data_IF_523087410034
#
_entry.id   IF_523087410034
#
_cell.length_a   1.000
_cell.length_b   1.000
_cell.length_c   1.000
_cell.angle_alpha   90.00
_cell.angle_beta   90.00
_cell.angle_gamma   90.00
#
_symmetry.space_group_name_H-M   'P 1'
#
loop_
_entity.id
_entity.type
_entity.pdbx_description
1 polymer ?
#
# COMPACT_ATOMS: atom_id res chain seq x y z
N UNK A 1 8.69 15.68 -31.45
CA UNK A 1 7.27 14.64 -30.79
C UNK A 1 8.07 13.45 -30.77
N UNK A 2 8.55 13.17 -31.93
CA UNK A 2 9.54 11.57 -31.46
C UNK A 2 10.47 12.04 -30.04
N UNK A 3 10.41 10.62 -29.42
CA UNK A 3 11.62 10.41 -28.14
C UNK A 3 10.96 11.12 -26.85
N UNK A 4 9.55 11.62 -26.96
CA UNK A 4 8.92 11.93 -25.64
C UNK A 4 7.86 10.81 -25.13
N UNK A 5 8.81 10.42 -23.84
CA UNK A 5 8.49 9.51 -23.04
C UNK A 5 6.97 10.15 -22.04
N UNK A 6 6.24 8.89 -22.51
CA UNK A 6 4.70 8.69 -21.64
C UNK A 6 3.85 8.01 -21.28
N UNK A 7 3.47 7.95 -19.65
CA UNK A 7 2.95 6.93 -18.74
C UNK A 7 1.79 6.33 -19.75
N UNK A 8 2.38 4.70 -19.91
CA UNK A 8 1.71 4.09 -21.01
C UNK A 8 0.53 2.94 -20.17
N UNK A 9 0.51 3.58 -18.62
CA UNK A 9 -0.39 2.36 -17.54
C UNK A 9 -1.65 3.32 -17.62
N UNK A 10 -1.68 4.89 -17.98
CA UNK A 10 -2.96 5.34 -18.20
C UNK A 10 -3.43 5.41 -19.53
N UNK A 11 -5.18 5.08 -19.61
CA UNK A 11 -5.67 5.53 -20.85
C UNK A 11 -5.42 6.42 -21.98
N UNK A 12 -4.90 6.37 -23.44
CA UNK A 12 -5.03 7.42 -24.16
C UNK A 12 -5.52 8.89 -23.80
N UNK A 13 -6.57 8.76 -23.57
CA UNK A 13 -7.36 10.29 -22.98
C UNK A 13 -6.65 10.26 -21.86
N UNK A 14 -6.40 9.86 -21.24
CA UNK A 14 -5.96 10.11 -19.37
C UNK A 14 -4.49 10.68 -19.61
N UNK A 15 -3.69 10.49 -20.61
CA UNK A 15 -2.31 10.25 -21.20
C UNK A 15 -1.99 11.98 -21.47
N UNK A 16 -0.93 12.57 -21.08
CA UNK A 16 -0.19 13.77 -21.51
C UNK A 16 -0.30 14.09 -23.65
N UNK A 17 -1.11 14.59 -23.90
CA UNK A 17 -1.40 14.32 -25.07
C UNK A 17 0.08 15.81 -25.82
N UNK A 18 0.73 15.08 -26.74
CA UNK A 18 1.75 15.52 -27.43
C UNK A 18 1.48 16.62 -28.23
N UNK A 19 1.43 17.90 -27.77
CA UNK A 19 1.35 19.08 -28.41
C UNK A 19 2.45 19.85 -29.02
N UNK A 20 2.83 20.40 -29.67
CA UNK A 20 4.50 21.10 -30.33
C UNK A 20 5.08 22.31 -29.29
N UNK A 21 3.96 22.74 -28.33
CA UNK A 21 3.90 23.93 -27.75
C UNK A 21 4.49 23.10 -26.08
N UNK A 22 3.63 21.92 -25.89
CA UNK A 22 3.69 21.27 -24.76
C UNK A 22 5.01 20.07 -24.55
N UNK A 23 5.44 20.06 -25.87
CA UNK A 23 6.73 19.16 -25.97
C UNK A 23 7.73 19.84 -25.79
N UNK A 24 7.99 21.01 -26.74
CA UNK A 24 8.88 21.67 -26.67
C UNK A 24 9.05 22.48 -25.12
N UNK A 25 8.02 22.92 -24.54
CA UNK A 25 8.32 23.66 -22.81
C UNK A 25 8.63 22.58 -22.32
N UNK A 26 7.88 21.21 -22.17
CA UNK A 26 8.83 20.27 -21.42
C UNK A 26 10.68 19.75 -21.42
N UNK A 27 11.00 19.90 -22.79
CA UNK A 27 12.03 19.85 -23.28
C UNK A 27 13.17 20.96 -22.46
N UNK A 28 12.62 21.88 -22.96
CA UNK A 28 13.13 23.60 -22.22
C UNK A 28 13.57 23.46 -20.93
N UNK A 29 12.55 22.97 -20.13
CA UNK A 29 12.46 22.66 -18.55
C UNK A 29 13.42 22.16 -18.18
N UNK A 30 13.26 20.85 -18.77
CA UNK A 30 14.32 19.76 -18.43
C UNK A 30 15.94 20.16 -19.02
N UNK A 31 16.41 20.73 -20.29
CA UNK A 31 17.24 21.63 -20.53
C UNK A 31 17.73 22.25 -19.12
N UNK A 32 17.13 23.46 -18.82
CA UNK A 32 17.23 24.22 -18.12
C UNK A 32 17.78 23.66 -16.57
N UNK A 33 16.97 22.58 -16.01
CA UNK A 33 17.26 22.12 -14.44
C UNK A 33 18.79 20.76 -15.42
N UNK A 34 19.16 20.77 -16.21
CA UNK A 34 19.97 19.62 -16.72
C UNK A 34 21.43 20.48 -16.75
N UNK A 35 21.32 21.73 -16.70
CA UNK A 35 22.17 22.64 -17.23
C UNK A 35 22.82 23.09 -15.85
N UNK A 36 21.59 23.53 -14.74
CA UNK A 36 22.07 24.12 -13.44
C UNK A 36 23.08 22.94 -12.76
N UNK A 37 23.07 21.65 -13.28
CA UNK A 37 24.25 20.47 -12.44
C UNK A 37 25.46 20.26 -13.13
N UNK A 38 26.53 20.64 -12.44
CA UNK A 38 28.06 20.33 -12.98
C UNK A 38 28.05 19.02 -13.20
N UNK A 39 28.32 18.75 -14.28
CA UNK A 39 28.41 16.76 -14.56
C UNK A 39 29.49 16.19 -14.25
N UNK A 40 30.42 16.96 -13.65
CA UNK A 40 31.36 16.11 -12.84
C UNK A 40 30.92 16.15 -11.36
N UNK A 41 29.89 16.11 -11.12
CA UNK A 41 28.67 15.84 -9.74
C UNK A 41 28.16 14.97 -10.04
N UNK A 42 26.91 15.66 -10.80
CA UNK A 42 25.54 14.13 -11.32
C UNK A 42 25.48 15.07 -12.72
N UNK A 43 24.53 14.09 -13.39
CA UNK A 43 23.86 14.52 -14.41
C UNK A 43 22.70 13.64 -14.64
N UNK A 44 21.65 14.35 -14.94
CA UNK A 44 19.66 14.13 -15.49
C UNK A 44 20.09 13.86 -16.94
N UNK A 45 19.46 12.44 -16.84
CA UNK A 45 18.94 11.32 -18.12
C UNK A 45 17.65 11.79 -18.54
N UNK A 46 17.59 12.20 -19.87
CA UNK A 46 16.37 12.06 -20.52
C UNK A 46 15.59 10.76 -20.76
N UNK A 47 16.07 9.63 -20.65
CA UNK A 47 15.52 8.56 -20.92
C UNK A 47 15.02 7.92 -19.88
N UNK A 48 15.58 8.43 -18.45
CA UNK A 48 15.15 7.88 -17.15
C UNK A 48 14.00 9.07 -16.41
N UNK A 49 14.19 10.28 -17.43
CA UNK A 49 13.14 11.01 -16.94
C UNK A 49 11.73 11.29 -17.52
N UNK A 50 10.59 11.75 -16.49
CA UNK A 50 9.37 12.06 -17.20
C UNK A 50 9.55 13.28 -16.43
N UNK A 51 8.61 14.35 -17.53
CA UNK A 51 7.92 15.36 -17.37
C UNK A 51 6.95 15.83 -18.21
N UNK A 52 5.54 16.36 -17.13
CA UNK A 52 4.34 16.31 -17.81
C UNK A 52 3.90 17.90 -17.61
N UNK A 53 3.55 18.27 -18.75
CA UNK A 53 2.90 19.40 -18.74
C UNK A 53 1.31 20.06 -19.04
N UNK A 54 1.16 20.60 -17.82
CA UNK A 54 -0.69 21.03 -17.24
C UNK A 54 -0.83 22.17 -18.52
N UNK A 55 -1.68 22.27 -19.63
CA UNK A 55 -1.77 23.43 -19.95
C UNK A 55 -3.05 23.22 -20.79
N UNK A 56 -3.76 24.57 -21.48
CA UNK A 56 -5.22 24.28 -22.40
C UNK A 56 -5.62 23.59 -23.13
N UNK A 57 -4.27 22.76 -23.76
CA UNK A 57 -4.79 21.26 -24.53
C UNK A 57 -4.46 19.85 -23.55
N UNK A 58 -3.58 19.87 -22.47
CA UNK A 58 -3.36 18.82 -21.72
C UNK A 58 -4.69 19.32 -20.50
N UNK A 59 -5.35 18.57 -19.87
CA UNK A 59 -6.26 18.80 -18.57
C UNK A 59 -6.06 17.58 -17.70
N UNK A 60 -4.67 16.70 -18.02
CA UNK A 60 -4.26 16.18 -16.55
C UNK A 60 -2.92 16.12 -16.07
N UNK A 61 -2.34 16.67 -15.05
CA UNK A 61 -1.33 16.92 -14.63
C UNK A 61 -0.20 15.08 -13.92
N UNK A 62 0.60 14.53 -14.83
CA UNK A 62 1.06 13.14 -14.02
C UNK A 62 2.42 13.30 -13.81
N UNK A 63 2.56 12.27 -12.70
CA UNK A 63 3.68 12.34 -12.18
C UNK A 63 4.07 11.06 -10.91
N UNK A 64 5.36 10.44 -10.78
CA UNK A 64 5.42 9.76 -9.61
C UNK A 64 5.81 9.47 -9.09
N UNK A 65 6.08 9.67 -7.85
CA UNK A 65 6.02 9.70 -6.28
C UNK A 65 5.98 8.08 -5.52
N UNK A 66 6.83 7.68 -4.77
CA UNK A 66 7.44 6.66 -3.82
C UNK A 66 6.32 5.49 -4.76
N UNK A 67 6.59 4.91 -6.17
CA UNK A 67 6.23 4.01 -6.37
C UNK A 67 4.65 3.92 -6.42
N UNK A 68 3.79 5.29 -6.61
CA UNK A 68 2.58 5.31 -6.96
C UNK A 68 2.62 6.44 -8.25
N UNK A 69 1.77 5.68 -9.13
CA UNK A 69 1.33 6.27 -10.44
C UNK A 69 0.23 7.53 -10.07
N UNK A 70 0.48 8.92 -10.03
CA UNK A 70 -0.77 9.79 -9.89
C UNK A 70 -1.11 10.61 -11.08
N UNK A 71 -2.02 10.50 -10.92
CA UNK A 71 -2.77 11.34 -11.90
C UNK A 71 -3.37 12.70 -11.15
N UNK A 72 -3.63 13.90 -11.04
CA UNK A 72 -4.26 15.09 -11.25
C UNK A 72 -5.22 15.58 -12.56
N UNK A 73 -6.56 15.38 -11.80
CA UNK A 73 -7.72 16.19 -12.94
C UNK A 73 -8.26 17.39 -12.36
N UNK A 74 -8.53 18.68 -12.61
CA UNK A 74 -9.20 19.77 -11.87
C UNK A 74 -10.60 19.76 -12.08
N UNK A 75 -11.55 19.92 -11.37
CA UNK A 75 -12.93 20.07 -11.48
C UNK A 75 -13.57 20.87 -12.77
N UNK A 76 -12.54 21.86 -12.64
CA UNK A 76 -12.94 23.09 -13.71
C UNK A 76 -12.56 22.04 -15.41
N UNK A 77 -11.92 21.66 -15.38
CA UNK A 77 -11.67 20.78 -16.76
C UNK A 77 -12.12 19.14 -16.95
N UNK A 78 -13.51 18.95 -15.84
CA UNK A 78 -13.74 17.38 -15.61
C UNK A 78 -14.92 17.71 -16.80
N UNK A 79 -15.30 16.55 -18.00
CA UNK A 79 -16.68 17.10 -18.61
C UNK A 79 -18.17 16.25 -17.35
N UNK A 80 -18.87 16.60 -17.55
CA UNK A 80 -20.53 16.51 -16.98
C UNK A 80 -20.39 14.47 -16.18
N UNK A 81 -20.14 13.82 -17.57
CA UNK A 81 -20.09 12.48 -17.29
C UNK A 81 -19.04 11.88 -16.40
N UNK A 82 -18.07 12.46 -15.77
CA UNK A 82 -16.70 12.23 -15.17
C UNK A 82 -17.11 12.68 -13.59
N UNK A 83 -18.15 13.56 -13.84
CA UNK A 83 -18.68 14.01 -12.17
C UNK A 83 -19.22 12.65 -11.17
N UNK A 84 -20.38 11.96 -11.96
CA UNK A 84 -20.73 11.00 -11.52
C UNK A 84 -20.37 9.59 -11.74
N UNK A 85 -18.41 9.32 -12.09
CA UNK A 85 -17.87 8.06 -12.26
C UNK A 85 -16.97 7.91 -11.19
N UNK A 86 -16.80 8.76 -9.98
CA UNK A 86 -16.09 9.46 -9.33
C UNK A 86 -16.36 7.72 -8.05
N UNK A 87 -15.57 6.23 -8.24
CA UNK A 87 -15.39 5.46 -8.35
C UNK A 87 -14.45 5.43 -7.28
N UNK A 88 -14.69 4.29 -6.01
CA UNK A 88 -14.03 4.14 -4.68
C UNK A 88 -12.55 3.95 -5.34
N UNK A 89 -11.72 4.77 -4.51
CA UNK A 89 -10.17 4.16 -3.97
C UNK A 89 -9.52 5.97 -4.75
N UNK A 90 -10.52 6.89 -4.86
CA UNK A 90 -9.64 8.34 -5.58
C UNK A 90 -9.51 9.22 -4.38
N UNK A 91 -8.54 9.95 -4.45
CA UNK A 91 -8.27 10.81 -3.67
C UNK A 91 -9.19 12.37 -3.98
N UNK A 92 -9.58 13.12 -2.73
CA UNK A 92 -10.35 14.03 -3.36
C UNK A 92 -9.68 15.12 -2.53
N UNK A 93 -9.04 15.97 -2.97
CA UNK A 93 -8.50 17.22 -3.34
C UNK A 93 -9.17 18.70 -2.89
N UNK A 94 -8.94 19.16 -1.37
CA UNK A 94 -9.98 19.91 -0.66
C UNK A 94 -8.55 21.09 -0.82
N UNK A 95 -9.19 22.62 -1.35
CA UNK A 95 -8.94 23.81 -1.05
C UNK A 95 -8.50 23.73 0.59
N UNK A 96 -7.48 24.56 0.90
CA UNK A 96 -7.27 25.03 2.14
C UNK A 96 -8.29 26.25 2.42
N UNK A 97 -8.05 27.01 1.80
CA UNK A 97 -8.89 28.40 1.84
C UNK A 97 -10.54 28.18 2.00
N UNK A 98 -10.49 27.56 1.09
CA UNK A 98 -12.74 27.79 0.21
C UNK A 98 -13.12 26.40 1.14
N UNK A 99 -12.33 25.45 1.61
CA UNK A 99 -12.64 24.10 1.46
C UNK A 99 -13.40 23.52 0.81
N UNK A 100 -13.57 23.55 -0.58
CA UNK A 100 -13.79 23.08 -1.54
C UNK A 100 -13.33 21.65 -2.22
N UNK A 101 -14.30 20.45 -2.59
CA UNK A 101 -12.89 19.92 -3.07
C UNK A 101 -12.33 20.32 -4.56
N UNK A 102 -11.58 20.83 -4.89
CA UNK A 102 -11.01 21.52 -6.50
C UNK A 102 -10.54 20.42 -6.85
N UNK A 103 -9.53 19.48 -6.60
CA UNK A 103 -9.16 18.48 -7.91
C UNK A 103 -9.66 17.09 -7.16
N UNK A 104 -9.39 16.15 -8.08
CA UNK A 104 -9.20 14.68 -8.11
C UNK A 104 -8.35 13.86 -8.83
N UNK A 105 -7.49 13.26 -7.79
CA UNK A 105 -6.17 12.82 -7.64
C UNK A 105 -6.27 11.08 -8.04
N UNK A 106 -5.88 10.44 -8.89
CA UNK A 106 -6.13 9.22 -9.59
C UNK A 106 -5.14 8.51 -9.15
N UNK A 107 -4.82 7.12 -8.37
CA UNK A 107 -3.65 6.63 -8.41
C UNK A 107 -3.94 4.94 -8.76
N UNK A 108 -2.49 4.61 -9.28
CA UNK A 108 -1.94 3.61 -9.57
C UNK A 108 -0.99 2.88 -9.03
N UNK A 109 -0.51 1.81 -9.03
CA UNK A 109 0.31 1.11 -8.19
C UNK A 109 1.61 1.52 -9.78
N UNK A 110 2.83 1.47 -9.80
CA UNK A 110 4.05 1.65 -10.72
C UNK A 110 4.40 0.50 -11.21
N UNK A 111 4.63 0.36 -12.51
CA UNK A 111 5.03 -1.35 -13.48
C UNK A 111 6.15 -1.39 -12.20
N UNK A 112 7.24 -0.69 -12.00
CA UNK A 112 8.22 -1.41 -11.06
C UNK A 112 8.30 -1.88 -10.05
N UNK A 113 7.35 -1.27 -9.22
CA UNK A 113 6.48 -1.92 -8.14
C UNK A 113 5.63 -3.46 -8.24
N UNK A 114 5.18 -3.31 -9.07
CA UNK A 114 4.74 -4.77 -9.30
C UNK A 114 5.80 -5.66 -10.00
N UNK A 115 6.51 -5.29 -10.63
CA UNK A 115 7.78 -6.53 -10.84
C UNK A 115 8.85 -6.28 -9.46
N UNK A 116 9.32 -5.72 -8.87
CA UNK A 116 9.15 -5.97 -7.63
C UNK A 116 8.98 -7.44 -6.37
N UNK A 117 7.26 -7.20 -6.54
CA UNK A 117 6.62 -7.56 -5.91
C UNK A 117 6.65 -9.34 -6.60
N UNK A 118 6.43 -9.60 -7.72
CA UNK A 118 6.53 -10.57 -8.39
C UNK A 118 7.51 -11.27 -8.52
N UNK A 119 8.85 -10.39 -8.44
CA UNK A 119 10.46 -11.10 -8.25
C UNK A 119 10.44 -11.47 -6.79
N UNK A 120 10.15 -10.68 -5.93
CA UNK A 120 9.66 -11.51 -4.18
C UNK A 120 9.17 -12.65 -3.94
N UNK A 121 7.60 -12.87 -4.88
CA UNK A 121 6.84 -14.08 -4.87
C UNK A 121 7.69 -15.11 -5.63
N UNK A 122 8.89 -14.95 -6.70
CA UNK A 122 9.31 -15.89 -7.39
C UNK A 122 10.67 -16.25 -6.03
N UNK A 123 11.17 -15.68 -5.41
CA UNK A 123 12.59 -15.34 -4.79
C UNK A 123 11.50 -16.23 -3.33
N UNK A 124 10.87 -16.11 -3.13
CA UNK A 124 9.92 -17.16 -2.09
C UNK A 124 10.06 -18.50 -2.69
N UNK A 125 9.42 -19.35 -3.70
CA UNK A 125 9.11 -19.87 -4.27
C UNK A 125 10.62 -20.87 -4.62
N UNK A 126 11.58 -20.18 -4.75
CA UNK A 126 13.05 -20.59 -5.49
C UNK A 126 13.65 -20.96 -4.13
N UNK A 127 13.55 -20.12 -2.79
CA UNK A 127 14.16 -20.79 -1.60
C UNK A 127 13.35 -21.46 -0.90
N UNK A 128 12.41 -21.66 -0.82
CA UNK A 128 11.64 -23.02 -0.31
C UNK A 128 11.14 -24.37 -0.65
N UNK A 129 12.43 -24.79 -0.77
CA UNK A 129 13.08 -26.24 -1.39
C UNK A 129 12.48 -27.40 -0.79
N UNK A 130 12.35 -27.89 0.38
CA UNK A 130 11.96 -28.57 1.74
C UNK A 130 12.20 -28.03 3.16
N UNK A 131 11.41 -26.58 3.18
CA UNK A 131 10.95 -26.00 4.34
C UNK A 131 9.22 -26.42 4.60
N UNK A 132 8.94 -25.97 5.56
CA UNK A 132 7.76 -25.96 5.90
C UNK A 132 6.34 -25.33 5.13
N UNK A 133 5.12 -25.97 5.16
CA UNK A 133 3.97 -25.08 4.94
C UNK A 133 4.20 -23.51 5.00
N UNK A 134 3.97 -23.95 6.98
CA UNK A 134 3.54 -22.93 6.97
C UNK A 134 4.34 -21.83 7.20
N UNK A 135 5.96 -22.08 6.69
CA UNK A 135 6.92 -21.05 6.83
C UNK A 135 6.75 -20.53 5.19
N UNK A 136 6.52 -20.83 4.32
CA UNK A 136 6.34 -20.51 2.94
C UNK A 136 4.89 -19.70 2.79
N UNK A 137 3.89 -19.84 3.64
CA UNK A 137 2.46 -18.51 3.93
C UNK A 137 3.07 -17.80 4.46
N UNK A 138 3.52 -17.86 5.72
CA UNK A 138 4.18 -16.83 6.71
C UNK A 138 5.20 -15.87 5.91
N UNK A 139 5.79 -16.41 4.71
CA UNK A 139 6.74 -15.16 3.71
C UNK A 139 5.48 -14.77 2.61
N UNK A 140 4.91 -15.19 2.48
CA UNK A 140 3.64 -14.86 1.30
C UNK A 140 2.89 -13.77 2.25
N UNK A 141 2.54 -13.89 3.63
CA UNK A 141 1.42 -12.89 4.47
C UNK A 141 2.19 -11.61 4.52
N UNK A 142 3.74 -11.66 4.82
CA UNK A 142 4.37 -10.53 5.20
C UNK A 142 4.12 -9.92 4.01
N UNK A 143 4.74 -10.39 2.51
CA UNK A 143 5.04 -9.68 1.74
C UNK A 143 3.76 -8.88 1.38
N UNK A 144 2.43 -9.73 1.29
CA UNK A 144 1.41 -8.87 0.74
C UNK A 144 0.70 -8.53 1.77
N UNK A 145 1.06 -8.70 2.90
CA UNK A 145 0.64 -7.16 4.14
C UNK A 145 1.71 -5.97 3.79
N UNK A 146 2.46 -6.25 3.52
CA UNK A 146 3.51 -4.55 2.98
C UNK A 146 3.93 -4.18 1.65
N UNK A 147 2.80 -5.13 0.57
CA UNK A 147 2.35 -3.88 -0.54
C UNK A 147 1.09 -3.67 -0.47
N UNK A 148 0.14 -4.57 0.11
CA UNK A 148 -1.25 -4.00 0.85
C UNK A 148 -1.25 -2.77 1.89
N UNK A 149 -0.82 -2.88 2.95
CA UNK A 149 -0.48 -1.73 3.57
C UNK A 149 0.39 -0.74 2.90
N UNK A 150 0.89 -0.47 1.81
CA UNK A 150 1.57 0.61 1.35
C UNK A 150 0.79 1.30 0.16
N UNK A 151 0.41 0.20 -0.55
CA UNK A 151 -0.34 0.60 -1.80
C UNK A 151 -1.38 1.24 -1.54
N UNK A 152 -2.44 0.81 -0.49
CA UNK A 152 -3.82 0.61 -0.11
C UNK A 152 -4.36 0.85 -0.87
N UNK A 153 -5.14 1.96 -1.49
CA UNK A 153 -6.52 2.30 -2.43
C UNK A 153 -5.91 1.99 -3.68
N UNK A 154 -4.76 2.08 -4.05
CA UNK A 154 -4.06 2.22 -5.07
C UNK A 154 -3.99 1.10 -6.17
N UNK A 155 -4.15 -0.12 -5.40
CA UNK A 155 -4.25 -1.07 -5.68
C UNK A 155 -5.52 -1.71 -6.23
N UNK A 156 -6.41 -1.45 -5.96
CA UNK A 156 -7.85 -1.25 -6.55
C UNK A 156 -8.19 -0.97 -7.88
N UNK A 157 -7.55 -0.19 -8.13
CA UNK A 157 -7.16 1.30 -9.34
C UNK A 157 -6.46 0.61 -10.70
N UNK A 158 -5.61 -0.50 -10.00
CA UNK A 158 -4.55 -1.89 -10.90
C UNK A 158 -4.93 -2.44 -11.19
N UNK A 159 -5.79 -3.18 -12.03
CA UNK A 159 -6.01 -4.58 -12.43
C UNK A 159 -5.20 -5.43 -12.68
N UNK A 160 -3.79 -4.59 -13.71
CA UNK A 160 -2.82 -5.69 -13.48
C UNK A 160 -2.32 -6.03 -12.28
N UNK A 161 -1.92 -5.66 -11.36
CA UNK A 161 -1.45 -5.70 -9.80
C UNK A 161 -2.82 -6.70 -9.41
N UNK A 162 -4.36 -6.74 -9.84
CA UNK A 162 -4.82 -7.61 -9.35
C UNK A 162 -4.43 -8.99 -9.95
N UNK A 163 -4.71 -8.87 -11.10
CA UNK A 163 -4.71 -10.41 -12.12
C UNK A 163 -3.11 -11.06 -11.25
N UNK A 164 -2.10 -10.08 -11.32
CA UNK A 164 -0.85 -10.52 -10.57
C UNK A 164 -0.81 -11.27 -9.51
N UNK A 165 -1.51 -10.82 -8.52
CA UNK A 165 -1.87 -11.44 -7.43
C UNK A 165 -2.55 -12.42 -7.13
N UNK A 166 -3.38 -12.47 -7.90
CA UNK A 166 -4.03 -13.95 -8.65
C UNK A 166 -3.13 -14.99 -8.88
N UNK A 167 -2.38 -14.85 -9.83
CA UNK A 167 -1.32 -15.43 -10.67
C UNK A 167 -0.40 -15.91 -9.32
N UNK A 168 -0.11 -15.11 -8.48
CA UNK A 168 1.32 -15.27 -7.46
C UNK A 168 0.28 -16.16 -6.03
N UNK A 169 -0.64 -15.74 -5.80
CA UNK A 169 -1.53 -16.76 -4.76
C UNK A 169 -1.83 -18.18 -5.25
N UNK A 170 -2.05 -18.34 -6.49
CA UNK A 170 -2.21 -19.75 -7.11
C UNK A 170 -0.35 -20.22 -7.05
N UNK A 171 0.53 -19.89 -7.45
CA UNK A 171 1.86 -20.42 -7.54
C UNK A 171 1.91 -20.92 -6.22
N UNK A 172 2.00 -19.79 -5.18
CA UNK A 172 2.45 -20.45 -3.92
C UNK A 172 1.14 -21.23 -3.45
N UNK A 173 -0.16 -21.63 -3.60
CA UNK A 173 -0.61 -22.86 -3.48
C UNK A 173 -0.27 -23.88 -3.82
N UNK A 174 0.31 -23.92 -5.45
CA UNK A 174 0.77 -25.07 -5.85
C UNK A 174 2.03 -25.67 -5.67
N UNK A 175 2.82 -24.69 -5.06
CA UNK A 175 4.13 -24.97 -4.45
C UNK A 175 3.91 -25.72 -3.19
N UNK A 176 2.78 -25.66 -2.35
CA UNK A 176 2.14 -26.31 -1.22
C UNK A 176 1.67 -27.69 -1.98
N UNK A 177 0.92 -27.73 -2.55
CA UNK A 177 0.19 -29.17 -3.44
C UNK A 177 1.83 -29.82 -3.81
N UNK A 178 2.12 -29.39 -4.73
CA UNK A 178 3.70 -30.47 -4.66
C UNK A 178 4.63 -30.81 -3.99
N UNK A 179 4.43 -30.24 -2.61
CA UNK A 179 5.22 -30.36 -1.13
C UNK A 179 4.63 -31.89 -1.29
N UNK A 180 3.31 -31.84 -1.29
CA UNK A 180 2.29 -33.10 -0.91
C UNK A 180 1.95 -34.24 -1.86
N UNK A 181 2.84 -34.03 -3.04
CA UNK A 181 2.50 -35.01 -4.34
C UNK A 181 1.36 -35.12 -5.38
N UNK A 182 0.54 -33.68 -5.30
CA UNK A 182 -0.32 -34.25 -5.66
C UNK A 182 -1.32 -32.42 -6.12
N UNK A 183 -1.53 -32.13 -7.57
CA UNK A 183 -1.96 -31.15 -7.98
C UNK A 183 -3.79 -30.89 -7.74
N UNK A 184 -3.87 -32.11 -7.08
CA UNK A 184 -5.79 -31.96 -7.65
C UNK A 184 -6.61 -31.20 -7.13
N UNK A 185 -7.53 -30.11 -7.71
CA UNK A 185 -8.02 -29.59 -6.92
C UNK A 185 -8.83 -29.80 -5.78
N UNK A 186 -9.56 -30.89 -5.89
CA UNK A 186 -10.75 -31.75 -5.19
C UNK A 186 -9.76 -32.03 -4.02
N UNK A 187 -8.68 -32.09 -4.07
CA UNK A 187 -8.17 -32.36 -2.58
C UNK A 187 -7.19 -31.39 -1.88
N UNK A 188 -7.60 -30.50 -2.57
CA UNK A 188 -6.70 -28.69 -1.42
C UNK A 188 -8.04 -27.77 -1.86
N UNK A 189 -9.23 -28.03 -1.19
CA UNK A 189 -10.43 -26.71 -0.79
C UNK A 189 -9.29 -25.97 -0.28
N UNK A 190 -10.45 -24.66 -0.62
CA UNK A 190 -9.54 -22.94 0.74
C UNK A 190 -9.97 -23.45 2.12
N UNK A 191 -10.32 -24.27 2.72
CA UNK A 191 -10.24 -24.75 3.78
C UNK A 191 -9.10 -25.14 4.22
N UNK A 192 -8.45 -25.52 3.61
CA UNK A 192 -6.74 -26.00 4.31
C UNK A 192 -5.32 -24.93 3.84
N UNK A 193 -6.24 -23.94 3.21
CA UNK A 193 -4.96 -22.63 2.84
C UNK A 193 -5.58 -21.34 3.82
N UNK A 194 -6.63 -21.07 3.81
CA UNK A 194 -7.06 -20.11 4.25
C UNK A 194 -7.25 -20.07 6.17
N UNK A 195 -7.76 -21.35 6.68
CA UNK A 195 -8.09 -21.49 8.08
C UNK A 195 -7.30 -21.07 9.00
N UNK A 196 -7.36 -20.13 9.91
CA UNK A 196 -6.52 -19.74 10.93
C UNK A 196 -5.57 -20.95 11.90
N UNK A 197 -4.28 -21.05 11.76
CA UNK A 197 -3.53 -21.51 12.04
C UNK A 197 -3.21 -21.75 13.47
N UNK A 198 -4.59 -21.55 14.29
CA UNK A 198 -4.84 -21.97 15.86
C UNK A 198 -5.84 -23.11 15.68
N UNK A 199 -6.78 -23.33 14.27
CA UNK A 199 -7.46 -24.44 14.00
C UNK A 199 -6.90 -25.40 12.86
N UNK A 200 -5.26 -25.39 13.15
CA UNK A 200 -4.76 -26.49 12.30
C UNK A 200 -4.61 -26.33 10.59
N UNK A 201 -5.00 -24.82 10.19
CA UNK A 201 -5.25 -24.68 8.93
C UNK A 201 -3.63 -23.55 8.73
N UNK A 202 -3.29 -23.66 7.86
CA UNK A 202 -1.81 -22.62 7.44
C UNK A 202 -2.03 -21.18 7.43
N UNK A 203 -3.61 -20.34 7.63
CA UNK A 203 -3.73 -19.24 7.51
C UNK A 203 -3.06 -18.18 6.73
N UNK A 204 -3.21 -18.91 5.34
CA UNK A 204 -3.10 -17.75 3.93
C UNK A 204 -3.66 -16.75 4.12
N UNK A 205 -3.31 -15.48 3.59
CA UNK A 205 -4.18 -14.56 3.19
C UNK A 205 -4.61 -14.55 2.00
N UNK A 206 -5.51 -13.97 1.32
CA UNK A 206 -6.38 -14.40 0.47
C UNK A 206 -6.19 -12.59 0.34
N UNK A 207 -6.10 -12.37 -1.19
CA UNK A 207 -6.43 -11.00 -1.86
C UNK A 207 -7.66 -10.73 -3.53
N UNK A 208 -8.00 -12.33 -3.39
CA UNK A 208 -8.92 -12.47 -4.31
C UNK A 208 -10.43 -12.39 -3.52
N UNK A 209 -10.61 -11.86 -2.41
CA UNK A 209 -12.36 -12.17 -2.09
C UNK A 209 -12.20 -11.01 -1.54
N UNK A 210 -11.46 -10.01 -0.96
CA UNK A 210 -11.26 -8.59 0.57
C UNK A 210 -11.14 -7.42 0.03
N UNK A 211 -12.46 -6.71 0.09
CA UNK A 211 -12.51 -5.61 -0.07
C UNK A 211 -11.80 -4.43 1.02
N UNK A 212 -10.60 -3.57 0.46
CA UNK A 212 -9.91 -2.94 1.76
C UNK A 212 -10.97 -1.86 2.50
N UNK A 213 -11.04 -1.62 3.75
CA UNK A 213 -11.22 -0.32 4.25
C UNK A 213 -10.54 0.75 4.32
N UNK A 214 -10.93 1.70 3.33
CA UNK A 214 -10.82 2.94 2.70
C UNK A 214 -10.10 4.34 4.19
N UNK A 215 -10.52 3.57 5.35
CA UNK A 215 -10.56 4.92 6.34
C UNK A 215 -9.48 5.41 7.07
N UNK A 216 -8.20 4.87 7.08
CA UNK A 216 -7.32 5.45 8.17
C UNK A 216 -6.83 6.97 7.54
N UNK A 217 -6.98 7.13 6.52
CA UNK A 217 -5.99 8.47 6.02
C UNK A 217 -7.56 10.08 6.56
N UNK A 218 -8.59 9.47 6.57
CA UNK A 218 -9.80 10.21 6.51
C UNK A 218 -9.65 10.89 8.52
N UNK A 219 -9.43 9.80 9.10
CA UNK A 219 -9.24 9.75 10.69
C UNK A 219 -7.76 10.55 11.03
N UNK A 220 -6.71 11.06 10.26
CA UNK A 220 -5.45 11.11 11.06
C UNK A 220 -5.66 12.82 11.07
N UNK A 221 -6.20 13.73 10.65
CA UNK A 221 -6.13 15.06 10.65
C UNK A 221 -7.36 15.06 12.33
N UNK A 222 -8.36 14.15 11.86
CA UNK A 222 -9.46 14.72 12.41
C UNK A 222 -8.87 14.08 14.67
N UNK A 223 -7.86 13.00 14.39
CA UNK A 223 -7.16 12.28 15.59
C UNK A 223 -6.35 13.17 16.49
N UNK A 224 -5.64 13.71 15.49
CA UNK A 224 -4.48 14.81 16.27
C UNK A 224 -5.77 16.43 16.70
N UNK A 225 -6.62 16.18 16.22
CA UNK A 225 -7.22 17.71 16.98
C UNK A 225 -7.93 17.62 17.91
N UNK A 226 -8.59 16.20 18.04
CA UNK A 226 -8.82 15.39 19.43
C UNK A 226 -8.29 15.38 19.95
N UNK A 227 -6.94 14.89 20.00
CA UNK A 227 -6.06 15.02 21.45
C UNK A 227 -5.48 15.83 21.45
N UNK A 228 -4.99 16.93 20.28
CA UNK A 228 -4.80 17.97 21.51
C UNK A 228 -5.78 18.66 22.04
N UNK A 229 -7.33 18.92 21.90
CA UNK A 229 -8.36 19.29 22.31
C UNK A 229 -8.19 18.64 24.26
N UNK A 230 -8.18 17.55 24.09
CA UNK A 230 -8.71 16.38 24.96
C UNK A 230 -6.97 16.59 26.07
N UNK A 231 -6.02 17.07 25.28
CA UNK A 231 -4.94 17.06 26.07
C UNK A 231 -4.93 18.73 26.74
N UNK A 232 -5.35 19.90 26.49
CA UNK A 232 -5.65 20.83 26.74
C UNK A 232 -6.54 20.78 27.44
N UNK A 233 -7.58 20.19 27.33
CA UNK A 233 -8.71 20.32 28.81
C UNK A 233 -7.99 19.64 30.25
N UNK A 234 -7.63 18.50 29.64
CA UNK A 234 -6.62 18.03 30.69
C UNK A 234 -5.84 19.02 31.26
N UNK A 235 -5.26 19.28 31.03
CA UNK A 235 -3.78 20.62 31.36
C UNK A 235 -4.47 21.47 32.16
N UNK A 236 -5.72 22.02 31.80
CA UNK A 236 -6.59 22.82 32.32
C UNK A 236 -7.50 22.71 33.55
N UNK A 237 -7.64 21.16 33.64
CA UNK A 237 -7.72 20.66 34.80
C UNK A 237 -7.12 20.01 35.83
N UNK A 238 -5.65 20.20 35.15
CA UNK A 238 -4.54 20.02 36.33
C UNK A 238 -4.68 18.48 36.37
N UNK A 239 -4.64 17.99 35.49
CA UNK A 239 -5.39 16.45 35.37
C UNK A 239 -4.28 15.71 34.30
N UNK A 240 -3.54 14.43 34.74
CA UNK A 240 -2.61 13.83 33.32
C UNK A 240 -4.04 12.70 32.50
N UNK A 241 -3.55 12.76 31.58
CA UNK A 241 -4.20 12.71 30.09
C UNK A 241 -4.35 10.64 30.54
N UNK A 242 -5.03 9.85 30.72
CA UNK A 242 -5.25 8.45 30.40
C UNK A 242 -5.60 7.91 29.73
N UNK A 243 -5.44 6.55 29.79
CA UNK A 243 -5.72 5.39 28.82
C UNK A 243 -6.97 5.61 28.10
N UNK A 244 -7.97 5.58 28.78
CA UNK A 244 -9.26 5.89 29.46
C UNK A 244 -9.85 6.32 28.47
N UNK A 245 -9.33 8.39 28.50
CA UNK A 245 -9.49 9.10 27.64
C UNK A 245 -9.95 9.03 26.22
N UNK A 246 -8.91 8.03 25.64
CA UNK A 246 -8.24 7.90 24.66
C UNK A 246 -8.96 6.28 23.78
N UNK A 247 -9.81 6.12 24.25
CA UNK A 247 -10.17 4.26 24.03
C UNK A 247 -11.19 4.66 22.40
N UNK A 248 -11.27 5.16 22.42
CA UNK A 248 -12.23 5.31 21.19
C UNK A 248 -11.17 5.87 19.96
N UNK A 249 -10.05 6.07 20.02
CA UNK A 249 -9.23 6.73 19.67
C UNK A 249 -7.58 5.98 19.39
N UNK A 250 -7.93 4.97 19.99
CA UNK A 250 -6.60 4.26 20.50
C UNK A 250 -5.42 4.11 19.62
N UNK A 251 -5.81 3.30 18.32
CA UNK A 251 -5.46 2.79 17.21
C UNK A 251 -5.07 3.45 15.90
N UNK A 252 -5.62 4.79 15.86
CA UNK A 252 -6.06 5.61 15.14
C UNK A 252 -4.90 6.70 15.09
N UNK A 253 -4.68 7.71 14.14
CA UNK A 253 -4.12 8.74 13.68
C UNK A 253 -2.72 7.72 13.11
N UNK A 254 -1.55 9.02 12.56
CA UNK A 254 -0.69 8.85 11.50
C UNK A 254 0.45 9.66 12.06
N UNK A 255 1.33 9.56 13.29
CA UNK A 255 1.23 8.16 14.02
C UNK A 255 0.23 7.71 14.78
N UNK A 256 0.16 6.63 15.36
CA UNK A 256 -1.04 5.91 16.05
C UNK A 256 -0.92 6.50 17.62
N UNK A 257 -2.06 7.27 18.03
CA UNK A 257 -2.12 7.67 19.34
C UNK A 257 -1.32 6.86 20.13
N UNK A 258 -1.57 5.48 20.32
CA UNK A 258 -0.96 4.43 20.82
C UNK A 258 0.29 4.42 21.37
N UNK A 259 0.88 5.01 20.09
CA UNK A 259 2.92 5.50 20.59
C UNK A 259 2.84 6.30 21.49
N UNK A 260 2.36 7.15 22.18
CA UNK A 260 2.73 7.97 23.01
C UNK A 260 2.99 7.28 24.63
N UNK A 261 2.44 6.13 24.77
CA UNK A 261 1.86 5.75 25.96
C UNK A 261 2.70 4.27 25.99
N UNK A 262 4.13 4.40 24.95
CA UNK A 262 4.82 3.58 24.93
C UNK A 262 6.03 3.46 25.65
N UNK A 263 6.40 2.66 26.70
CA UNK A 263 7.59 2.23 27.92
C UNK A 263 8.59 3.05 27.54
N UNK A 264 9.45 2.46 26.33
CA UNK A 264 10.74 3.35 25.92
C UNK A 264 10.82 5.01 24.98
N UNK A 265 9.22 5.49 24.87
CA UNK A 265 9.29 6.48 24.43
C UNK A 265 10.37 7.86 24.82
N UNK A 266 10.84 8.02 25.41
CA UNK A 266 12.02 8.80 26.29
C UNK A 266 12.97 8.61 25.34
N UNK A 267 13.74 7.66 25.35
CA UNK A 267 15.04 6.95 24.43
C UNK A 267 14.32 7.01 22.97
N UNK A 268 13.18 6.68 22.25
CA UNK A 268 12.73 7.01 21.10
C UNK A 268 12.88 8.47 20.35
N UNK A 269 12.89 9.51 21.80
CA UNK A 269 12.99 10.78 21.66
C UNK A 269 14.18 11.52 20.39
N UNK A 270 15.18 10.61 20.70
CA UNK A 270 16.39 10.94 20.19
C UNK A 270 16.78 9.70 19.37
N UNK A 271 16.40 8.99 18.63
CA UNK A 271 16.14 8.57 17.28
C UNK A 271 15.93 8.94 16.49
N UNK A 272 16.52 10.32 15.85
CA UNK A 272 16.58 10.66 14.59
C UNK A 272 16.73 9.85 13.44
N UNK A 273 16.23 10.65 11.70
CA UNK A 273 16.65 9.67 10.49
C UNK A 273 16.31 8.64 10.46
N UNK A 274 15.68 7.85 11.56
CA UNK A 274 15.50 6.37 11.18
C UNK A 274 14.64 5.66 10.24
N UNK A 275 14.09 6.61 9.51
CA UNK A 275 13.21 6.46 7.97
C UNK A 275 14.31 6.11 6.99
N UNK A 276 15.54 7.04 6.81
CA UNK A 276 16.15 7.26 5.59
C UNK A 276 17.56 5.93 6.00
N UNK A 277 17.29 5.77 7.45
CA UNK A 277 18.24 4.28 8.03
C UNK A 277 17.51 3.48 7.81
N UNK A 278 16.77 3.10 7.95
CA UNK A 278 15.81 1.60 7.69
C UNK A 278 15.80 1.56 6.17
N UNK A 279 15.51 2.50 5.14
CA UNK A 279 15.93 2.36 3.86
C UNK A 279 16.90 2.18 3.67
N UNK A 280 18.06 2.71 3.93
CA UNK A 280 19.58 2.41 3.59
C UNK A 280 20.42 0.83 4.16
N UNK A 281 19.14 0.18 5.13
CA UNK A 281 19.39 -1.16 5.47
C UNK A 281 19.45 -2.42 4.38
N UNK A 282 18.92 -2.27 3.26
CA UNK A 282 18.82 -2.85 2.10
C UNK A 282 20.38 -2.90 1.80
N UNK A 283 21.21 -2.33 1.78
CA UNK A 283 22.68 -1.88 1.28
C UNK A 283 23.93 -2.95 2.82
N UNK A 284 22.98 -3.17 3.62
CA UNK A 284 23.87 -3.80 5.33
C UNK A 284 23.37 -4.88 5.19
N UNK A 285 21.83 -5.31 5.13
CA UNK A 285 21.28 -6.39 5.43
C UNK A 285 21.13 -7.18 4.01
N UNK A 286 21.14 -8.57 3.72
CA UNK A 286 20.81 -9.32 2.09
C UNK A 286 19.52 -9.87 2.51
N UNK A 287 18.77 -9.58 4.00
CA UNK A 287 17.44 -9.64 4.29
C UNK A 287 16.45 -8.86 3.70
N UNK A 288 15.71 -9.12 2.27
CA UNK A 288 14.55 -7.91 2.33
C UNK A 288 13.68 -7.39 3.28
N UNK A 289 13.32 -6.21 3.61
CA UNK A 289 12.84 -5.75 4.45
C UNK A 289 11.31 -5.10 3.62
N UNK A 290 9.68 -5.50 3.46
CA UNK A 290 8.83 -5.16 2.76
C UNK A 290 8.26 -4.12 3.70
N UNK A 291 8.10 -3.99 5.08
CA UNK A 291 8.27 -2.90 5.58
C UNK A 291 9.40 -1.96 6.07
N UNK A 292 9.78 -0.93 4.57
CA UNK A 292 11.26 -0.38 4.71
C UNK A 292 10.70 1.13 5.11
N UNK A 293 9.72 1.29 4.99
CA UNK A 293 8.84 2.75 5.54
C UNK A 293 8.13 2.89 6.43
N UNK A 294 7.95 1.89 7.59
CA UNK A 294 7.34 2.44 8.41
C UNK A 294 8.54 1.53 9.61
N UNK A 295 8.00 1.78 10.98
CA UNK A 295 8.39 1.39 12.30
C UNK A 295 7.51 1.16 13.00
N UNK A 296 6.96 0.29 13.58
CA UNK A 296 5.87 0.05 15.12
C UNK A 296 6.26 1.04 16.10
N UNK A 297 7.44 0.87 16.39
CA UNK A 297 7.68 1.90 17.61
C UNK A 297 7.63 3.35 17.61
N UNK A 298 7.39 3.72 16.51
CA UNK A 298 7.68 5.27 15.74
C UNK A 298 6.02 5.50 14.91
N UNK A 299 5.60 4.73 14.19
CA UNK A 299 4.43 4.75 13.28
C UNK A 299 2.69 4.25 14.46
N UNK A 300 3.50 3.36 15.07
CA UNK A 300 2.50 2.09 15.83
C UNK A 300 1.88 0.82 14.49
N UNK A 301 1.30 0.44 14.89
CA UNK A 301 1.03 -0.91 14.18
C UNK A 301 -0.10 0.01 13.45
N UNK A 302 0.14 0.11 11.95
CA UNK A 302 -0.70 0.52 11.08
C UNK A 302 -1.65 -0.22 10.33
N UNK A 303 -1.79 -1.42 10.95
CA UNK A 303 -3.13 -2.34 10.04
C UNK A 303 -3.72 -3.76 11.65
N UNK A 304 -5.13 -3.69 11.34
CA UNK A 304 -5.11 -4.77 12.03
C UNK A 304 -6.07 -5.99 11.43
N UNK A 305 -5.71 -6.95 11.47
CA UNK A 305 -6.51 -8.01 10.55
C UNK A 305 -7.10 -8.97 11.34
N UNK A 306 -7.47 -8.59 12.87
CA UNK A 306 -8.34 -9.29 13.64
C UNK A 306 -9.47 -9.97 13.45
N UNK A 307 -10.08 -8.87 12.45
CA UNK A 307 -11.95 -8.93 12.31
C UNK A 307 -11.47 -10.42 10.91
N UNK A 308 -10.70 -9.78 9.72
CA UNK A 308 -10.29 -10.75 8.60
C UNK A 308 -10.14 -12.37 9.30
N UNK A 309 -9.49 -12.68 10.19
CA UNK A 309 -9.31 -14.18 11.10
C UNK A 309 -10.83 -14.48 11.17
N UNK A 310 -11.69 -13.64 11.84
CA UNK A 310 -13.08 -14.57 12.45
C UNK A 310 -13.89 -14.11 11.36
N UNK A 311 -13.60 -13.34 10.38
CA UNK A 311 -14.76 -13.45 9.07
C UNK A 311 -14.14 -14.67 7.66
N UNK A 312 -13.22 -14.94 7.93
CA UNK A 312 -12.59 -15.75 7.53
C UNK A 312 -13.16 -17.43 7.95
N UNK A 313 -13.12 -17.44 9.16
CA UNK A 313 -13.68 -18.49 9.84
C UNK A 313 -15.18 -18.78 9.73
N UNK A 314 -16.18 -17.77 9.33
CA UNK A 314 -17.23 -17.76 9.46
C UNK A 314 -17.43 -17.93 7.60
N UNK A 315 -16.81 -17.24 7.13
CA UNK A 315 -17.28 -17.03 5.62
C UNK A 315 -16.36 -18.96 5.16
N UNK A 316 -15.87 -19.77 6.05
CA UNK A 316 -15.48 -21.45 5.60
C UNK A 316 -16.56 -22.30 6.24
N UNK A 317 -17.67 -21.35 7.01
CA UNK A 317 -18.47 -22.09 7.72
C UNK A 317 -18.70 -22.41 9.06
N UNK A 318 -17.66 -21.63 9.69
CA UNK A 318 -17.82 -21.57 11.09
C UNK A 318 -16.68 -22.81 11.13
N UNK A 319 -16.61 -22.80 12.94
CA UNK A 319 -15.77 -23.46 13.53
C UNK A 319 -15.57 -25.11 13.55
N UNK A 320 -17.57 -25.43 13.33
CA UNK A 320 -17.50 -26.42 13.38
C UNK A 320 -17.61 -27.44 11.76
N UNK A 321 -17.96 -26.39 10.85
CA UNK A 321 -17.66 -26.86 9.28
C UNK A 321 -16.34 -27.14 9.07
N UNK A 322 -15.37 -26.17 9.48
CA UNK A 322 -13.91 -26.73 9.10
C UNK A 322 -13.73 -28.05 10.35
N UNK A 323 -14.02 -27.73 11.49
CA UNK A 323 -13.63 -29.29 11.73
C UNK A 323 -13.91 -30.54 10.79
N UNK A 324 -14.73 -30.52 10.11
CA UNK A 324 -15.46 -31.34 9.49
C UNK A 324 -14.05 -32.05 8.57
N UNK A 325 -13.50 -30.93 7.62
CA UNK A 325 -12.63 -31.33 7.11
C UNK A 325 -10.82 -31.89 7.75
N UNK A 326 -11.33 -32.19 8.89
CA UNK A 326 -10.09 -32.35 10.46
C UNK A 326 -10.01 -34.42 10.70
N UNK A 327 -9.52 -34.39 11.32
CA UNK A 327 -9.48 -35.75 11.91
C UNK A 327 -9.87 -35.70 13.55
N UNK A 328 -10.55 -34.31 14.10
CA UNK A 328 -11.14 -33.95 15.18
C UNK A 328 -11.93 -34.88 15.93
N UNK A 329 -13.18 -35.85 14.60
CA UNK A 329 -14.14 -36.74 15.52
C UNK A 329 -13.36 -37.79 15.58
N UNK A 330 -11.84 -38.23 15.05
CA UNK A 330 -11.31 -39.34 15.56
C UNK A 330 -10.48 -39.59 16.68
N UNK A 331 -10.05 -38.38 17.50
CA UNK A 331 -9.33 -38.01 18.18
C UNK A 331 -9.93 -38.11 19.59
#
# INVERSE_FOLDING_TARGET
MVGYNNKKCWPRDARMRLMKHDVNLGRSVFWDMKNRLPRSVTTLEWENSFVSVYSKDNPNLLFSLCGFEIRILPKIRMSQEAFSGTRDGVWNLQNEQTKERTAVAFLRVDDEQMKVFENRVRQILMSSGSTTFTKVVNKWNTDLIGLMTYFCEATVHTQELLDLLVKCENKIQTRIKIGLNSKMPSRFPPVIFYTPKEIGGLGMLSMGHILIPQSDLRYSQQTDFEYAMKRQEAQAQNRRLTLEDLEDSWNRGVPRINTLFQKDRHTLAYDKGWRVRTEFKQYQVLKQNPFWWTHQRHDGKLWNLNNYRTDVIQALGGVEGILEHTLFKGT
#
